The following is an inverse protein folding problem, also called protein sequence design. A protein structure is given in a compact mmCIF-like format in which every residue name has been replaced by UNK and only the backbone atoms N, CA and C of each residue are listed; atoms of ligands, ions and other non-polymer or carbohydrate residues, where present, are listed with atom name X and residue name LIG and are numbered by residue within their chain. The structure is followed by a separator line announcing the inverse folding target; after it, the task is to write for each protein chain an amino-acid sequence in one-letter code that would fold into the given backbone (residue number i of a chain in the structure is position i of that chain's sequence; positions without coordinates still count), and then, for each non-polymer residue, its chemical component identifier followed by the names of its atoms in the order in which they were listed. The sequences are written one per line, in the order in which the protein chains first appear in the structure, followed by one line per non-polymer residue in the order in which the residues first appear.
data_IF_474260746450
#
_entry.id   IF_474260746450
#
_cell.length_a   1.000
_cell.length_b   1.000
_cell.length_c   1.000
_cell.angle_alpha   90.00
_cell.angle_beta   90.00
_cell.angle_gamma   90.00
#
_symmetry.space_group_name_H-M   'P 1'
#
loop_
_entity.id
_entity.type
_entity.pdbx_description
1 polymer ?
#
# COMPACT_ATOMS: atom_id res chain seq x y z
N UNK A 1 -0.62 23.99 52.40
CA UNK A 1 -1.09 24.26 51.33
C UNK A 1 -0.31 23.58 50.15
N UNK A 2 -0.50 23.08 49.14
CA UNK A 2 0.60 22.71 47.87
C UNK A 2 0.48 23.84 46.79
N UNK A 3 2.11 24.77 47.26
CA UNK A 3 1.96 25.37 45.95
C UNK A 3 1.80 24.90 44.62
N UNK A 4 0.61 25.13 43.75
CA UNK A 4 0.64 24.56 42.65
C UNK A 4 1.29 25.68 41.57
N UNK A 5 2.35 25.41 41.15
CA UNK A 5 2.78 25.78 39.90
C UNK A 5 1.87 26.23 38.76
N UNK A 6 1.26 27.32 38.89
CA UNK A 6 0.36 27.67 37.64
C UNK A 6 1.77 27.58 36.65
N UNK A 7 1.76 27.12 35.29
CA UNK A 7 2.24 27.08 34.52
C UNK A 7 1.46 28.30 33.55
N UNK A 8 2.59 29.24 32.82
CA UNK A 8 1.89 30.94 32.29
C UNK A 8 2.71 30.46 30.89
N UNK A 9 1.59 30.36 30.52
CA UNK A 9 1.75 29.93 28.82
C UNK A 9 2.05 31.32 28.31
N UNK A 10 3.03 31.73 27.43
CA UNK A 10 3.47 33.22 26.74
C UNK A 10 2.58 33.15 25.85
N UNK A 11 2.26 33.98 25.32
CA UNK A 11 0.98 34.35 24.38
C UNK A 11 0.88 34.13 22.74
N UNK A 12 2.70 34.49 22.64
CA UNK A 12 3.07 34.31 21.48
C UNK A 12 3.17 33.70 21.00
N UNK A 13 3.63 32.18 21.91
CA UNK A 13 3.88 30.57 21.77
C UNK A 13 2.12 29.79 21.88
N UNK A 14 1.27 30.47 22.45
CA UNK A 14 0.12 29.92 22.15
C UNK A 14 -0.47 30.08 20.91
N UNK A 15 -0.21 31.35 20.33
CA UNK A 15 -1.02 32.11 18.78
C UNK A 15 0.19 30.93 18.06
N UNK A 16 1.46 30.47 17.87
CA UNK A 16 2.38 29.23 17.65
C UNK A 16 1.25 27.52 17.49
N UNK A 17 0.86 27.47 18.30
CA UNK A 17 0.51 26.13 18.85
C UNK A 17 -1.02 26.38 18.57
N UNK A 18 -2.00 27.17 18.45
CA UNK A 18 -3.40 27.66 17.50
C UNK A 18 -3.05 27.63 16.21
N UNK A 19 -2.09 28.04 15.27
CA UNK A 19 -2.30 28.30 14.22
C UNK A 19 -1.69 26.28 13.39
N UNK A 20 -0.73 26.09 14.21
CA UNK A 20 -0.25 24.45 13.87
C UNK A 20 -1.69 23.95 14.27
N UNK A 21 -2.46 23.53 15.11
CA UNK A 21 -3.79 23.40 15.56
C UNK A 21 -4.84 23.52 13.75
N UNK A 22 -5.11 24.49 13.69
CA UNK A 22 -5.72 25.03 12.58
C UNK A 22 -5.30 24.21 11.40
N UNK A 23 -3.67 24.49 10.76
CA UNK A 23 -3.16 23.84 9.73
C UNK A 23 -3.34 22.37 9.86
N UNK A 24 -2.88 21.60 11.09
CA UNK A 24 -3.80 20.07 10.97
C UNK A 24 -4.80 19.81 10.82
N UNK A 25 -6.20 20.92 10.96
CA UNK A 25 -7.14 20.09 10.93
C UNK A 25 -7.79 20.53 9.43
N UNK A 26 -6.99 21.27 8.68
CA UNK A 26 -7.30 21.48 7.44
C UNK A 26 -6.76 20.56 6.46
N UNK A 27 -5.12 20.41 6.85
CA UNK A 27 -4.71 18.87 6.62
C UNK A 27 -5.77 17.61 6.62
N UNK A 28 -6.31 17.06 7.53
CA UNK A 28 -7.06 16.21 7.77
C UNK A 28 -8.34 16.29 7.21
N UNK A 29 -8.88 17.56 7.19
CA UNK A 29 -10.06 17.98 5.84
C UNK A 29 -9.51 17.73 4.75
N UNK A 30 -8.74 18.03 4.01
CA UNK A 30 -7.95 17.83 3.05
C UNK A 30 -7.22 16.51 2.33
N UNK A 31 -7.22 15.78 3.91
CA UNK A 31 -6.92 14.30 3.41
C UNK A 31 -8.13 13.23 3.32
N UNK A 32 -9.66 13.75 3.73
CA UNK A 32 -10.56 12.87 3.93
C UNK A 32 -11.11 13.06 2.57
N UNK A 33 -11.39 14.77 2.24
CA UNK A 33 -11.78 14.93 0.94
C UNK A 33 -11.26 14.55 -0.31
N UNK A 34 -9.74 14.70 -0.51
CA UNK A 34 -9.50 14.68 -1.77
C UNK A 34 -8.55 13.76 -1.62
N UNK A 35 -7.23 13.67 -0.50
CA UNK A 35 -5.99 12.71 -1.13
C UNK A 35 -6.32 11.00 -1.16
N UNK A 36 -7.58 10.23 0.02
CA UNK A 36 -7.40 9.26 0.37
C UNK A 36 -8.33 9.00 -1.07
N UNK A 37 -9.38 9.26 -1.17
CA UNK A 37 -10.49 8.57 -2.50
C UNK A 37 -9.24 8.86 -4.06
N UNK A 38 -8.40 9.89 -3.94
CA UNK A 38 -7.60 10.11 -5.04
C UNK A 38 -6.50 8.81 -4.93
N UNK A 39 -5.45 7.90 -3.65
CA UNK A 39 -4.67 7.63 -3.32
C UNK A 39 -5.24 6.05 -4.01
N UNK A 40 -6.82 5.56 -3.21
CA UNK A 40 -7.61 4.33 -3.51
C UNK A 40 -7.72 4.59 -4.92
N UNK A 41 -7.89 5.20 -6.38
CA UNK A 41 -8.41 5.40 -6.99
C UNK A 41 -6.23 5.09 -7.96
N UNK A 42 -5.53 6.17 -7.88
CA UNK A 42 -4.17 5.91 -8.05
C UNK A 42 -3.72 3.88 -8.17
N UNK A 43 -4.27 3.69 -6.76
CA UNK A 43 -3.39 2.50 -6.57
C UNK A 43 -4.29 1.28 -6.87
N UNK A 44 -5.51 1.23 -7.40
CA UNK A 44 -6.54 0.49 -8.19
C UNK A 44 -5.82 0.45 -9.56
N UNK A 45 -5.82 1.71 -10.38
CA UNK A 45 -4.94 1.79 -11.45
C UNK A 45 -3.54 1.08 -11.62
N UNK A 46 -2.59 1.36 -10.50
CA UNK A 46 -1.69 0.75 -10.41
C UNK A 46 -1.64 -0.82 -10.61
N UNK A 47 -2.21 -1.35 -9.52
CA UNK A 47 -2.48 -3.08 -10.05
C UNK A 47 -2.99 -3.28 -11.08
N UNK A 48 -3.78 -2.59 -11.70
CA UNK A 48 -4.00 -3.49 -13.50
C UNK A 48 -2.84 -2.73 -14.46
N UNK A 49 -1.76 -1.78 -14.00
CA UNK A 49 -1.01 -1.68 -14.77
C UNK A 49 -0.13 -3.42 -15.11
N UNK A 50 0.69 -3.33 -15.98
CA UNK A 50 1.10 -4.82 -16.63
C UNK A 50 2.34 -5.15 -15.77
N UNK A 51 3.38 -4.04 -15.08
CA UNK A 51 3.81 -4.61 -14.26
C UNK A 51 3.33 -5.24 -13.08
N UNK A 52 2.49 -5.05 -12.73
CA UNK A 52 1.40 -5.59 -11.29
C UNK A 52 0.54 -6.85 -12.07
N UNK A 53 0.64 -7.09 -12.70
CA UNK A 53 -0.57 -8.37 -13.80
C UNK A 53 0.24 -9.50 -14.12
N UNK A 54 1.23 -9.61 -14.09
CA UNK A 54 2.30 -10.49 -14.29
C UNK A 54 1.85 -11.68 -13.94
N UNK A 55 1.39 -12.59 -14.99
CA UNK A 55 0.80 -14.51 -14.76
C UNK A 55 2.02 -15.32 -14.74
N UNK A 56 3.11 -15.31 -15.51
CA UNK A 56 4.01 -16.12 -15.20
C UNK A 56 5.35 -15.34 -14.82
N UNK A 57 5.42 -15.84 -13.51
CA UNK A 57 6.21 -15.17 -12.80
C UNK A 57 7.99 -15.63 -13.18
N UNK A 58 8.05 -16.63 -14.40
CA UNK A 58 9.26 -17.17 -15.40
C UNK A 58 10.03 -15.70 -15.95
N UNK A 59 8.89 -15.27 -16.17
CA UNK A 59 9.03 -13.73 -16.79
C UNK A 59 10.41 -12.79 -15.84
N UNK A 60 9.77 -12.96 -14.56
CA UNK A 60 10.53 -12.25 -13.81
C UNK A 60 12.41 -12.64 -13.53
N UNK A 61 13.08 -13.60 -13.95
CA UNK A 61 13.90 -14.55 -13.35
C UNK A 61 15.08 -13.37 -14.28
N UNK A 62 15.92 -13.36 -13.40
CA UNK A 62 17.11 -12.43 -14.12
C UNK A 62 18.37 -13.53 -14.49
N UNK A 63 18.99 -12.92 -15.28
CA UNK A 63 20.04 -13.62 -16.25
C UNK A 63 21.01 -14.04 -14.63
N UNK A 64 21.82 -15.36 -14.49
CA UNK A 64 22.48 -15.81 -13.58
C UNK A 64 23.45 -16.59 -13.74
N UNK A 65 24.70 -15.21 -14.64
CA UNK A 65 25.91 -15.66 -15.34
C UNK A 65 26.79 -16.86 -14.29
N UNK A 66 26.60 -17.60 -13.67
CA UNK A 66 27.62 -18.50 -13.00
C UNK A 66 28.14 -19.50 -13.39
N UNK A 67 29.14 -19.89 -13.36
CA UNK A 67 29.82 -21.12 -14.36
C UNK A 67 29.05 -22.09 -14.34
N UNK A 68 29.05 -23.28 -14.88
CA UNK A 68 28.35 -24.55 -14.52
C UNK A 68 29.43 -25.95 -14.75
N UNK A 69 29.96 -26.33 -13.59
CA UNK A 69 31.10 -27.22 -13.82
C UNK A 69 30.95 -28.52 -14.81
N UNK A 70 31.60 -28.97 -15.19
CA UNK A 70 32.36 -29.92 -16.20
C UNK A 70 31.82 -31.32 -15.43
N UNK A 71 31.11 -32.21 -15.46
CA UNK A 71 31.29 -33.59 -15.21
C UNK A 71 32.41 -34.01 -14.51
N UNK A 72 32.62 -34.89 -13.75
CA UNK A 72 34.38 -35.45 -13.51
C UNK A 72 34.13 -36.43 -14.73
N UNK A 73 35.44 -37.00 -15.30
CA UNK A 73 35.37 -37.28 -15.73
C UNK A 73 35.49 -39.19 -15.28
N UNK A 74 35.27 -40.12 -15.97
CA UNK A 74 34.82 -41.67 -15.55
C UNK A 74 36.50 -42.10 -14.91
N UNK A 75 36.48 -42.44 -13.85
CA UNK A 75 38.00 -42.66 -13.10
C UNK A 75 37.72 -44.23 -13.61
N UNK A 76 38.14 -44.37 -14.46
CA UNK A 76 38.40 -45.99 -14.90
C UNK A 76 39.50 -46.66 -13.68
N UNK A 77 39.10 -47.33 -13.14
CA UNK A 77 39.42 -48.31 -12.07
C UNK A 77 40.45 -48.85 -12.33
N UNK A 78 41.60 -48.27 -12.00
CA UNK A 78 42.84 -48.75 -12.12
C UNK A 78 43.42 -48.49 -10.39
N UNK A 79 43.48 -49.88 -9.65
CA UNK A 79 44.24 -49.62 -7.88
C UNK A 79 45.88 -49.36 -7.94
N UNK A 80 45.60 -48.52 -7.09
CA UNK A 80 47.20 -48.07 -6.41
C UNK A 80 48.51 -48.14 -7.18
N UNK A 81 49.12 -46.64 -6.95
CA UNK A 81 50.23 -47.03 -6.15
C UNK A 81 50.88 -45.47 -5.37
N UNK A 82 51.17 -45.66 -3.85
CA UNK A 82 51.50 -44.82 -3.18
C UNK A 82 52.71 -44.34 -3.73
N UNK A 83 52.77 -42.39 -4.08
CA UNK A 83 54.08 -41.92 -3.35
C UNK A 83 53.72 -40.17 -4.15
N UNK A 84 54.00 -38.92 -3.56
CA UNK A 84 54.04 -38.30 -3.47
C UNK A 84 53.30 -37.00 -3.11
N UNK A 85 53.73 -36.04 -2.16
CA UNK A 85 52.87 -34.69 -1.93
C UNK A 85 53.10 -33.83 -3.25
N UNK A 86 52.33 -32.89 -2.84
CA UNK A 86 52.30 -31.51 -3.53
C UNK A 86 51.68 -31.51 -5.16
N UNK A 87 50.06 -32.28 -5.27
CA UNK A 87 49.05 -31.58 -5.96
C UNK A 87 48.02 -31.11 -5.19
N UNK A 88 47.88 -30.15 -4.62
CA UNK A 88 46.96 -29.37 -4.71
C UNK A 88 46.49 -28.76 -6.04
N UNK A 89 45.79 -29.46 -6.73
CA UNK A 89 44.85 -29.27 -7.91
C UNK A 89 43.78 -29.21 -6.79
N UNK A 90 43.43 -27.92 -5.72
CA UNK A 90 41.79 -27.79 -5.39
C UNK A 90 41.44 -26.89 -6.97
N UNK A 91 40.95 -27.84 -7.58
CA UNK A 91 39.81 -26.95 -8.93
C UNK A 91 39.55 -25.47 -8.29
N UNK A 92 40.17 -24.64 -8.40
CA UNK A 92 39.65 -23.94 -7.92
C UNK A 92 38.23 -23.10 -8.77
N UNK A 93 37.23 -23.36 -7.69
CA UNK A 93 36.48 -22.88 -8.65
C UNK A 93 36.15 -21.63 -9.43
N UNK A 94 35.56 -21.85 -10.56
CA UNK A 94 35.83 -20.90 -11.59
C UNK A 94 35.18 -19.30 -11.07
N UNK A 95 36.46 -18.46 -11.42
CA UNK A 95 36.08 -17.44 -10.67
C UNK A 95 34.91 -16.45 -10.99
N UNK A 96 33.77 -16.37 -10.52
CA UNK A 96 31.90 -15.58 -11.04
C UNK A 96 32.67 -14.63 -11.20
N UNK A 97 31.72 -14.05 -12.51
CA UNK A 97 32.12 -12.81 -12.62
C UNK A 97 30.71 -11.81 -12.01
N UNK A 98 31.04 -10.39 -12.59
CA UNK A 98 29.76 -9.49 -11.85
C UNK A 98 28.65 -9.96 -11.89
N UNK A 99 27.66 -10.03 -10.88
CA UNK A 99 26.35 -10.59 -10.67
C UNK A 99 25.14 -9.68 -10.37
N UNK A 100 24.49 -9.12 -11.45
CA UNK A 100 23.98 -8.10 -11.23
C UNK A 100 22.55 -8.54 -10.61
N UNK A 101 21.95 -7.17 -9.68
CA UNK A 101 20.77 -7.37 -9.03
C UNK A 101 19.13 -7.44 -9.89
N UNK A 102 18.22 -8.29 -9.49
CA UNK A 102 17.15 -7.79 -10.25
C UNK A 102 16.40 -6.58 -10.56
N UNK A 103 17.02 -5.65 -12.04
CA UNK A 103 16.22 -5.10 -12.07
C UNK A 103 14.59 -4.56 -12.24
N UNK A 104 13.70 -5.57 -12.35
CA UNK A 104 12.36 -5.85 -12.35
C UNK A 104 11.82 -5.44 -11.22
N UNK A 105 12.51 -6.04 -10.63
CA UNK A 105 11.96 -6.40 -9.06
C UNK A 105 12.69 -4.45 -8.19
N UNK A 106 13.68 -4.11 -8.54
CA UNK A 106 14.24 -2.64 -8.19
C UNK A 106 13.05 -2.00 -8.74
N UNK A 107 12.97 -1.86 -10.12
CA UNK A 107 11.65 -0.93 -10.30
C UNK A 107 10.45 -0.75 -9.74
N UNK A 108 9.96 -2.00 -9.21
CA UNK A 108 8.69 -2.26 -8.51
C UNK A 108 8.76 -1.78 -7.27
N UNK A 109 9.91 -1.80 -6.64
CA UNK A 109 10.06 -1.58 -5.35
C UNK A 109 10.35 0.23 -4.90
N UNK A 110 11.36 0.69 -6.30
CA UNK A 110 10.57 2.69 -6.21
C UNK A 110 9.88 3.06 -6.40
N UNK A 111 8.74 1.89 -7.01
CA UNK A 111 7.36 2.95 -7.38
C UNK A 111 6.50 2.04 -5.96
N UNK A 112 6.90 1.34 -5.09
CA UNK A 112 5.73 1.18 -3.65
C UNK A 112 6.45 1.57 -2.67
N UNK A 113 7.89 1.94 -2.62
CA UNK A 113 8.46 2.46 -1.68
C UNK A 113 7.72 3.96 -0.89
N UNK A 114 7.85 5.02 -1.76
CA UNK A 114 6.65 5.83 -1.52
C UNK A 114 5.75 6.00 -1.40
N UNK A 115 4.81 4.67 -1.67
CA UNK A 115 3.22 4.71 -0.97
C UNK A 115 3.56 4.69 0.33
N UNK A 116 4.43 3.52 0.47
CA UNK A 116 4.43 3.04 2.43
C UNK A 116 4.76 4.32 2.95
N UNK A 117 5.41 5.82 2.70
CA UNK A 117 6.35 6.28 3.71
C UNK A 117 4.66 7.45 3.29
N UNK A 118 4.25 7.68 2.18
CA UNK A 118 2.48 8.37 2.36
C UNK A 118 1.85 7.98 3.03
N UNK A 119 1.30 6.52 2.94
CA UNK A 119 0.49 5.50 4.11
C UNK A 119 0.79 5.90 5.79
N UNK A 120 2.10 6.07 5.54
CA UNK A 120 2.76 6.01 7.15
C UNK A 120 2.60 7.62 7.43
N UNK A 121 2.86 8.85 6.81
CA UNK A 121 2.35 10.26 7.06
C UNK A 121 0.97 10.53 7.26
N UNK A 122 0.29 9.70 6.37
CA UNK A 122 -1.42 9.89 6.36
C UNK A 122 -1.62 9.44 7.96
N UNK A 123 -1.12 8.24 7.99
CA UNK A 123 -1.83 7.71 9.65
C UNK A 123 -1.27 8.54 11.04
N UNK A 124 -0.04 9.17 10.96
CA UNK A 124 0.58 9.93 11.96
C UNK A 124 -0.27 11.08 11.94
N UNK A 125 -0.63 11.78 10.72
CA UNK A 125 -1.23 13.06 10.69
C UNK A 125 -2.49 12.92 11.02
N UNK A 126 -3.47 11.50 10.67
CA UNK A 126 -5.19 11.44 10.87
C UNK A 126 -4.44 11.21 12.55
N UNK A 127 -3.69 10.57 13.19
CA UNK A 127 -3.63 9.70 14.85
C UNK A 127 -3.53 11.21 15.71
N UNK A 128 -2.96 12.55 15.19
CA UNK A 128 -2.18 13.63 15.65
C UNK A 128 -3.94 14.17 15.92
N UNK A 129 -4.45 14.51 14.16
CA UNK A 129 -5.92 15.13 14.39
C UNK A 129 -7.22 14.55 15.64
N UNK A 130 -7.10 13.39 15.74
CA UNK A 130 -8.21 12.78 16.47
C UNK A 130 -7.69 12.80 17.77
N UNK A 131 -6.44 13.00 18.05
CA UNK A 131 -6.17 13.08 19.46
C UNK A 131 -5.88 14.57 19.93
N UNK A 132 -6.28 15.59 19.37
CA UNK A 132 -6.62 16.54 19.30
C UNK A 132 -7.96 17.50 19.04
N UNK A 133 -8.82 16.01 19.19
CA UNK A 133 -10.58 16.51 19.13
C UNK A 133 -10.93 15.52 20.50
N UNK A 134 -9.83 14.92 20.90
CA UNK A 134 -10.07 14.21 22.48
C UNK A 134 -10.38 15.08 23.55
N UNK A 135 -11.48 15.51 23.81
CA UNK A 135 -12.18 16.57 25.17
C UNK A 135 -11.37 16.15 26.49
N UNK A 136 -11.34 17.35 26.92
CA UNK A 136 -10.72 17.50 28.79
C UNK A 136 -11.46 16.02 29.50
N UNK A 137 -10.82 15.29 30.03
CA UNK A 137 -11.85 14.05 31.11
C UNK A 137 -12.44 14.63 31.97
N UNK A 138 -13.68 14.46 32.01
CA UNK A 138 -14.57 14.80 32.46
C UNK A 138 -15.69 13.61 33.24
N UNK A 139 -16.25 13.52 34.30
CA UNK A 139 -16.70 11.95 34.77
C UNK A 139 -18.18 12.36 33.85
N UNK A 140 -18.22 11.34 33.07
CA UNK A 140 -18.87 10.87 32.79
C UNK A 140 -19.19 11.25 30.88
N UNK A 141 -19.81 10.70 29.85
CA UNK A 141 -20.18 10.61 28.84
C UNK A 141 -18.93 10.05 27.75
N UNK A 142 -18.24 9.18 28.33
CA UNK A 142 -17.25 8.93 27.72
C UNK A 142 -17.06 8.16 26.80
N UNK A 143 -17.96 7.63 26.33
CA UNK A 143 -18.86 7.31 24.94
C UNK A 143 -18.13 7.47 23.76
N UNK A 144 -18.09 8.62 23.40
CA UNK A 144 -17.49 9.44 22.49
C UNK A 144 -16.32 9.19 22.17
N UNK A 145 -14.91 9.31 23.55
CA UNK A 145 -13.92 8.90 23.43
C UNK A 145 -13.35 7.98 23.76
N UNK A 146 -14.28 6.75 24.02
CA UNK A 146 -14.15 5.57 23.61
C UNK A 146 -14.16 4.92 21.98
N UNK A 147 -15.02 5.81 21.39
CA UNK A 147 -14.80 5.70 20.15
C UNK A 147 -13.64 6.18 19.36
N UNK A 148 -13.02 7.09 19.69
CA UNK A 148 -12.09 7.58 18.98
C UNK A 148 -11.09 6.92 19.49
N UNK A 149 -10.66 6.19 20.85
CA UNK A 149 -9.67 5.46 21.09
C UNK A 149 -9.59 4.44 20.32
N UNK A 150 -10.33 3.69 20.16
CA UNK A 150 -10.41 2.28 19.56
C UNK A 150 -10.53 2.90 18.09
N UNK A 151 -10.51 3.75 17.27
CA UNK A 151 -10.78 4.15 16.24
C UNK A 151 -8.60 4.65 16.07
N UNK A 152 -7.91 5.26 17.01
CA UNK A 152 -6.74 5.31 17.26
C UNK A 152 -5.98 4.07 17.56
N UNK A 153 -6.32 2.90 18.01
CA UNK A 153 -6.39 1.69 18.03
C UNK A 153 -5.92 0.91 16.82
N UNK A 154 -6.75 1.02 16.19
CA UNK A 154 -7.00 0.66 14.87
C UNK A 154 -6.11 1.42 13.70
N UNK A 155 -5.94 2.34 13.82
CA UNK A 155 -4.81 3.44 12.91
C UNK A 155 -3.17 2.57 13.42
N UNK A 156 -3.05 2.47 14.89
CA UNK A 156 -1.72 2.26 15.29
C UNK A 156 -1.70 0.76 14.84
N UNK A 157 -2.76 0.20 14.79
CA UNK A 157 -2.34 -1.73 13.95
C UNK A 157 -2.07 -1.61 12.65
N UNK A 158 -2.66 -0.23 11.76
CA UNK A 158 -2.19 -0.46 10.37
C UNK A 158 -0.85 -0.16 10.30
N UNK A 159 -0.37 1.12 10.81
CA UNK A 159 1.01 1.79 11.50
C UNK A 159 1.74 0.56 11.63
N UNK A 160 1.35 -0.30 12.39
CA UNK A 160 2.66 -1.61 12.81
C UNK A 160 2.98 -2.75 11.36
N UNK A 161 1.50 -2.60 10.68
CA UNK A 161 1.52 -3.59 9.63
C UNK A 161 2.38 -3.03 8.60
N UNK A 162 2.41 -1.43 8.48
CA UNK A 162 3.17 -0.86 7.15
C UNK A 162 4.55 -0.87 7.99
N UNK A 163 5.02 -0.60 9.01
CA UNK A 163 6.36 -0.86 9.20
C UNK A 163 6.87 -2.11 8.90
N UNK A 164 6.12 -3.46 8.94
CA UNK A 164 6.63 -4.60 8.73
C UNK A 164 6.91 -4.53 7.13
N UNK A 165 6.14 -3.88 6.42
CA UNK A 165 6.14 -3.90 4.60
C UNK A 165 8.29 -3.88 4.87
N UNK A 166 8.30 -2.45 5.29
CA UNK A 166 9.70 -2.16 5.19
C UNK A 166 10.83 -3.44 5.45
N UNK A 167 10.79 -3.87 6.90
CA UNK A 167 11.52 -5.21 6.92
C UNK A 167 11.47 -6.36 5.57
N UNK A 168 9.88 -6.49 5.23
CA UNK A 168 9.96 -7.79 3.91
C UNK A 168 10.91 -6.77 2.73
N UNK A 169 10.81 -5.94 2.50
CA UNK A 169 11.82 -5.50 1.64
C UNK A 169 13.18 -5.32 1.61
N UNK A 170 13.70 -5.09 3.08
CA UNK A 170 15.11 -5.28 3.30
C UNK A 170 15.56 -6.87 3.30
N UNK A 171 14.36 -7.93 3.81
CA UNK A 171 14.92 -8.80 3.79
C UNK A 171 15.12 -9.48 2.58
N UNK A 172 14.35 -9.07 1.29
CA UNK A 172 14.92 -9.57 0.31
C UNK A 172 16.28 -9.62 -0.64
N UNK A 173 16.66 -8.08 0.29
CA UNK A 173 18.24 -7.66 -0.49
C UNK A 173 19.16 -8.97 0.46
N UNK A 174 18.92 -9.23 1.72
CA UNK A 174 20.10 -9.95 2.26
C UNK A 174 19.84 -11.62 1.88
N UNK A 175 18.68 -11.92 1.62
CA UNK A 175 17.90 -13.25 1.22
C UNK A 175 18.80 -13.71 -0.29
N UNK A 176 18.10 -12.69 -0.83
CA UNK A 176 18.76 -12.95 -2.30
C UNK A 176 20.15 -12.82 -2.70
N UNK A 177 20.48 -11.83 -1.86
CA UNK A 177 22.58 -11.80 -1.47
C UNK A 177 22.70 -13.03 -1.15
N UNK A 178 22.21 -14.26 0.00
CA UNK A 178 23.07 -15.17 0.43
C UNK A 178 22.80 -16.25 -0.46
N UNK A 179 21.80 -16.09 -1.49
CA UNK A 179 21.64 -17.33 -2.24
C UNK A 179 22.38 -17.13 -3.46
N UNK A 180 22.42 -16.07 -3.95
CA UNK A 180 23.68 -15.60 -5.17
C UNK A 180 24.81 -15.99 -4.40
N UNK A 181 25.33 -15.63 -2.85
CA UNK A 181 26.79 -16.22 -2.85
C UNK A 181 26.58 -17.85 -2.54
N UNK A 182 25.45 -18.32 -2.03
CA UNK A 182 25.79 -19.86 -1.81
C UNK A 182 25.90 -20.54 -3.74
N UNK A 183 25.32 -19.74 -4.43
CA UNK A 183 25.57 -20.06 -5.58
C UNK A 183 26.18 -20.46 -6.62
N UNK A 184 27.16 -19.44 -6.24
CA UNK A 184 28.44 -18.88 -6.70
C UNK A 184 29.26 -19.86 -6.33
N UNK A 185 29.59 -20.08 -4.97
CA UNK A 185 30.62 -21.23 -4.36
C UNK A 185 30.22 -22.42 -4.65
N UNK A 186 29.25 -22.88 -4.61
CA UNK A 186 29.08 -24.30 -4.68
C UNK A 186 27.64 -24.27 -5.88
N UNK A 187 28.98 -24.10 -6.92
CA UNK A 187 28.43 -24.11 -8.73
C UNK A 187 28.00 -25.26 -8.84
N UNK A 188 28.20 -26.58 -8.40
CA UNK A 188 27.54 -27.81 -8.57
C UNK A 188 26.11 -28.37 -8.21
N UNK A 189 25.86 -27.40 -7.24
CA UNK A 189 24.20 -27.10 -6.45
C UNK A 189 23.48 -26.51 -7.18
N UNK A 190 22.83 -27.05 -8.40
CA UNK A 190 21.78 -26.09 -8.88
C UNK A 190 20.44 -25.47 -8.64
N UNK A 191 20.06 -26.10 -7.18
CA UNK A 191 19.12 -25.66 -6.45
C UNK A 191 19.09 -24.07 -5.76
N UNK A 192 20.78 -23.98 -5.73
CA UNK A 192 20.85 -22.60 -5.37
C UNK A 192 20.45 -21.49 -6.55
N UNK A 193 20.78 -21.73 -7.89
CA UNK A 193 19.94 -21.15 -8.44
C UNK A 193 18.83 -21.06 -8.78
N UNK A 194 17.96 -22.19 -8.96
CA UNK A 194 16.61 -22.15 -8.32
C UNK A 194 15.99 -20.95 -7.08
N UNK A 195 16.99 -21.20 -6.04
CA UNK A 195 16.37 -20.32 -5.07
C UNK A 195 16.70 -18.74 -5.10
N UNK A 196 17.94 -18.66 -6.46
CA UNK A 196 17.66 -16.90 -6.37
C UNK A 196 16.77 -16.33 -7.40
N UNK A 197 15.92 -17.18 -8.23
CA UNK A 197 14.65 -17.22 -8.96
C UNK A 197 13.55 -16.78 -8.14
N UNK A 198 13.45 -18.35 -7.25
CA UNK A 198 12.30 -18.17 -6.01
C UNK A 198 12.31 -16.80 -5.18
N UNK A 199 13.24 -16.53 -5.30
CA UNK A 199 13.36 -15.23 -3.99
C UNK A 199 13.12 -13.82 -5.15
N UNK A 200 13.04 -14.12 -6.09
CA UNK A 200 12.87 -12.89 -7.22
C UNK A 200 10.85 -13.07 -7.75
N UNK A 201 10.56 -14.51 -7.44
CA UNK A 201 9.44 -14.27 -8.11
C UNK A 201 8.22 -13.73 -6.46
N UNK A 202 9.10 -14.33 -5.25
CA UNK A 202 8.37 -14.03 -3.91
C UNK A 202 8.29 -12.81 -3.49
N UNK A 203 9.65 -11.77 -3.95
CA UNK A 203 9.77 -10.89 -3.98
C UNK A 203 8.83 -10.33 -4.65
N UNK A 204 8.29 -10.28 -6.11
CA UNK A 204 6.97 -9.98 -6.92
C UNK A 204 5.74 -9.92 -6.14
N UNK A 205 5.52 -11.34 -5.66
CA UNK A 205 4.43 -11.27 -5.33
C UNK A 205 3.96 -10.54 -3.89
N UNK A 206 5.04 -10.40 -2.81
CA UNK A 206 4.88 -9.24 -1.80
C UNK A 206 4.58 -8.32 -1.72
N UNK A 207 5.51 -7.72 -3.28
CA UNK A 207 5.37 -6.21 -3.16
C UNK A 207 3.70 -5.78 -3.74
N UNK A 208 3.25 -7.02 -4.53
CA UNK A 208 2.00 -6.95 -4.94
C UNK A 208 0.98 -6.88 -3.63
N UNK A 209 1.30 -7.64 -2.59
CA UNK A 209 0.50 -7.99 -1.63
C UNK A 209 0.64 -6.62 -1.18
N UNK A 210 1.93 -5.55 -0.86
CA UNK A 210 1.73 -4.51 -0.03
C UNK A 210 0.99 -3.49 -0.71
N UNK A 211 0.90 -3.46 -2.57
CA UNK A 211 0.15 -2.72 -2.87
C UNK A 211 -1.35 -2.62 -2.43
N UNK A 212 -2.03 -3.89 -2.57
CA UNK A 212 -3.25 -4.34 -2.17
C UNK A 212 -3.44 -4.00 -0.64
N UNK A 213 -2.90 -3.96 0.32
CA UNK A 213 -2.97 -3.99 1.63
C UNK A 213 -2.78 -2.20 1.54
N UNK A 214 -2.25 -1.59 1.36
CA UNK A 214 -1.90 -0.41 1.24
C UNK A 214 -3.42 0.53 0.82
N UNK A 215 -4.11 0.12 -0.65
CA UNK A 215 -4.92 0.34 -1.15
C UNK A 215 -6.33 0.40 0.13
N UNK A 216 -6.15 -1.23 0.72
CA UNK A 216 -7.31 -1.40 1.28
C UNK A 216 -7.18 -0.44 2.35
N UNK A 217 -6.14 -0.40 3.46
CA UNK A 217 -5.74 0.57 4.36
C UNK A 217 -6.50 2.00 4.08
N UNK A 218 -6.03 2.68 3.12
CA UNK A 218 -6.83 3.75 2.86
C UNK A 218 -8.50 3.87 2.71
N UNK A 219 -8.90 2.48 2.04
CA UNK A 219 -10.10 2.43 2.05
C UNK A 219 -11.28 2.44 3.45
N UNK A 220 -9.74 1.46 4.62
CA UNK A 220 -10.64 1.48 5.88
C UNK A 220 -10.73 2.62 6.82
N UNK A 221 -9.33 3.43 6.57
CA UNK A 221 -9.32 4.38 7.00
C UNK A 221 -10.26 5.84 6.75
N UNK A 222 -10.84 6.12 5.40
CA UNK A 222 -11.51 6.44 4.84
C UNK A 222 -13.50 6.20 5.27
N UNK A 223 -13.44 4.91 5.67
CA UNK A 223 -14.72 4.47 6.48
C UNK A 223 -14.81 4.85 8.18
N UNK A 224 -13.75 4.31 8.89
CA UNK A 224 -13.59 4.61 9.74
C UNK A 224 -13.54 6.04 10.20
N UNK A 225 -13.16 6.91 9.72
CA UNK A 225 -12.86 8.37 9.58
C UNK A 225 -14.39 8.50 9.27
N UNK A 226 -15.31 8.17 8.43
CA UNK A 226 -16.89 8.74 8.39
C UNK A 226 -16.99 8.22 9.42
N UNK A 227 -17.19 7.26 10.30
CA UNK A 227 -18.08 6.70 11.56
C UNK A 227 -17.81 7.44 12.43
N UNK A 228 -16.91 7.77 12.47
CA UNK A 228 -16.39 8.59 13.53
C UNK A 228 -17.24 10.23 13.28
N UNK A 229 -17.32 11.16 11.83
CA UNK A 229 -17.81 11.73 12.02
C UNK A 229 -19.43 11.80 11.91
N UNK A 230 -20.18 10.53 11.92
CA UNK A 230 -21.63 10.18 11.70
C UNK A 230 -21.70 10.12 13.41
N UNK A 231 -20.89 9.30 14.21
CA UNK A 231 -21.43 8.95 15.54
C UNK A 231 -21.09 10.32 16.25
N UNK A 232 -19.73 11.03 16.01
CA UNK A 232 -19.10 12.56 17.03
C UNK A 232 -20.77 13.45 16.55
N UNK A 233 -21.24 13.39 15.61
CA UNK A 233 -22.88 14.53 14.77
C UNK A 233 -23.58 13.81 15.83
N UNK A 234 -23.85 12.74 16.15
CA UNK A 234 -24.81 12.25 17.50
C UNK A 234 -24.55 13.09 19.39
N UNK A 235 -23.10 13.35 19.74
CA UNK A 235 -22.64 13.81 20.60
C UNK A 235 -22.24 15.15 21.12
N UNK A 236 -21.84 15.62 19.99
CA UNK A 236 -21.43 17.42 19.42
C UNK A 236 -22.46 18.12 19.28
N UNK A 237 -23.40 19.06 19.57
CA UNK A 237 -24.44 20.23 19.53
C UNK A 237 -23.66 20.77 17.84
N UNK A 238 -24.37 20.14 17.15
CA UNK A 238 -24.80 21.08 16.02
C UNK A 238 -24.24 22.47 15.59
N UNK A 239 -23.14 23.50 16.14
CA UNK A 239 -23.22 24.75 15.88
C UNK A 239 -22.24 24.79 15.02
N UNK A 240 -21.14 24.01 14.27
CA UNK A 240 -19.97 24.54 13.73
C UNK A 240 -19.62 23.31 12.51
N UNK A 241 -20.39 22.49 12.54
CA UNK A 241 -20.11 21.16 11.37
C UNK A 241 -21.77 21.46 10.56
N UNK A 242 -22.85 21.82 10.65
CA UNK A 242 -23.60 22.14 10.16
C UNK A 242 -23.36 22.98 8.64
N UNK A 243 -22.85 24.33 8.36
CA UNK A 243 -22.39 24.53 6.74
C UNK A 243 -21.53 23.33 6.02
N UNK A 244 -20.90 22.43 6.71
CA UNK A 244 -19.60 21.82 6.40
C UNK A 244 -20.16 20.86 5.53
N UNK A 245 -21.18 20.31 6.26
CA UNK A 245 -22.15 18.49 5.43
C UNK A 245 -22.90 19.27 4.73
N UNK A 246 -23.91 20.82 4.55
CA UNK A 246 -24.54 20.97 3.69
C UNK A 246 -23.48 21.50 2.66
N UNK A 247 -22.20 21.69 2.36
CA UNK A 247 -21.34 22.08 1.58
C UNK A 247 -21.00 20.61 0.57
N UNK A 248 -20.64 19.93 1.22
CA UNK A 248 -20.92 18.48 0.75
C UNK A 248 -21.40 17.73 -0.03
N UNK A 249 -23.03 17.81 0.80
CA UNK A 249 -24.50 17.29 0.36
C UNK A 249 -24.25 18.18 -1.07
N UNK A 250 -24.51 19.77 -0.92
CA UNK A 250 -24.32 19.94 -2.00
C UNK A 250 -24.22 19.69 -3.10
N UNK A 251 -22.31 19.47 -3.22
CA UNK A 251 -21.58 19.41 -4.26
C UNK A 251 -21.99 18.18 -5.00
N UNK A 252 -22.44 16.94 -3.52
CA UNK A 252 -22.92 15.49 -4.27
C UNK A 252 -24.05 15.41 -4.85
N UNK A 253 -24.96 16.62 -4.42
CA UNK A 253 -26.25 16.70 -4.84
C UNK A 253 -26.63 17.08 -6.28
N UNK A 254 -25.09 18.27 -6.86
CA UNK A 254 -25.22 18.83 -7.80
C UNK A 254 -24.40 18.09 -9.16
N UNK A 255 -23.94 16.75 -8.53
CA UNK A 255 -23.63 15.48 -9.42
C UNK A 255 -24.37 14.52 -9.50
N UNK A 256 -25.91 14.64 -8.75
CA UNK A 256 -26.97 13.55 -9.31
C UNK A 256 -26.97 14.07 -10.77
N UNK A 257 -27.46 15.38 -10.27
CA UNK A 257 -27.97 15.59 -11.95
C UNK A 257 -27.35 15.07 -13.42
N UNK A 258 -25.97 14.76 -13.00
CA UNK A 258 -24.70 14.45 -14.41
C UNK A 258 -24.92 13.34 -14.17
N UNK A 259 -25.09 12.43 -13.17
CA UNK A 259 -24.84 10.66 -12.86
C UNK A 259 -26.35 10.33 -14.04
N UNK A 260 -27.60 11.15 -13.46
CA UNK A 260 -28.79 10.93 -13.95
C UNK A 260 -28.67 11.12 -15.85
N UNK A 261 -28.00 12.36 -16.63
CA UNK A 261 -27.78 12.52 -17.83
C UNK A 261 -26.79 12.23 -17.91
N UNK A 262 -26.21 11.21 -18.00
CA UNK A 262 -25.08 10.06 -18.09
C UNK A 262 -25.90 8.63 -17.99
N UNK A 263 -26.58 8.58 -17.31
CA UNK A 263 -27.39 6.75 -17.27
C UNK A 263 -28.72 7.46 -18.45
N UNK A 264 -29.21 8.93 -18.67
CA UNK A 264 -30.04 8.79 -19.83
C UNK A 264 -29.49 8.83 -21.05
N UNK A 265 -28.07 9.37 -21.26
CA UNK A 265 -27.50 8.76 -22.53
C UNK A 265 -27.28 7.58 -22.85
N UNK A 266 -26.68 6.83 -22.29
CA UNK A 266 -26.54 5.31 -22.16
C UNK A 266 -27.58 4.83 -22.29
N UNK A 267 -28.85 5.36 -21.44
CA UNK A 267 -30.07 4.69 -22.14
C UNK A 267 -30.51 4.77 -22.78
N UNK A 268 -30.65 5.96 -23.84
CA UNK A 268 -30.97 6.67 -24.99
C UNK A 268 -29.56 5.62 -26.38
N UNK A 269 -28.60 5.52 -25.76
CA UNK A 269 -27.85 5.27 -26.81
C UNK A 269 -27.75 3.24 -26.71
N UNK A 270 -28.63 2.62 -25.35
CA UNK A 270 -29.01 1.24 -25.70
C UNK A 270 -30.05 1.15 -26.19
N UNK A 271 -31.16 1.90 -26.03
CA UNK A 271 -32.73 1.83 -26.67
C UNK A 271 -32.36 2.11 -28.02
N UNK A 272 -31.37 3.44 -28.76
CA UNK A 272 -31.43 2.94 -29.91
C UNK A 272 -30.62 1.93 -31.22
N UNK A 273 -29.99 1.96 -30.22
CA UNK A 273 -29.19 0.15 -30.32
C UNK A 273 -30.09 -0.95 -30.66
N UNK A 274 -31.20 -1.24 -29.71
CA UNK A 274 -31.83 -2.24 -29.90
C UNK A 274 -33.29 -1.50 -30.91
N UNK A 275 -33.61 -0.71 -31.07
CA UNK A 275 -34.61 0.01 -32.35
C UNK A 275 -33.93 -0.18 -33.79
N UNK A 276 -32.40 -0.25 -34.14
CA UNK A 276 -31.64 -0.50 -35.01
C UNK A 276 -31.49 -2.19 -35.09
N UNK A 277 -31.67 -3.02 -34.38
CA UNK A 277 -32.12 -4.56 -34.85
C UNK A 277 -32.94 -5.20 -34.42
N UNK A 278 -33.89 -4.20 -34.43
CA UNK A 278 -35.38 -4.74 -34.49
C UNK A 278 -36.84 -4.26 -34.46
N UNK A 279 -36.82 -3.84 -36.13
CA UNK A 279 -38.24 -2.91 -36.60
C UNK A 279 -39.47 -3.66 -36.91
N UNK A 280 -39.60 -4.29 -35.91
CA UNK A 280 -40.92 -5.33 -36.03
C UNK A 280 -41.93 -5.07 -34.59
N UNK A 281 -41.26 -4.69 -33.54
CA UNK A 281 -42.08 -4.95 -32.40
C UNK A 281 -41.72 -3.45 -31.43
N UNK A 282 -42.65 -2.54 -31.82
CA UNK A 282 -42.39 -1.58 -30.41
C UNK A 282 -43.77 -0.97 -30.00
N UNK A 283 -44.97 -1.32 -29.95
CA UNK A 283 -45.72 -0.76 -29.33
C UNK A 283 -46.06 -0.90 -28.08
N UNK A 284 -45.32 -0.16 -26.98
CA UNK A 284 -45.49 0.14 -25.75
C UNK A 284 -44.85 0.94 -25.11
N UNK A 285 -45.14 1.78 -24.04
CA UNK A 285 -44.29 2.40 -22.94
C UNK A 285 -44.00 3.20 -23.58
N UNK A 286 -44.63 4.41 -23.87
CA UNK A 286 -44.67 6.07 -23.80
C UNK A 286 -45.48 6.61 -22.00
N UNK A 287 -45.42 5.58 -20.64
CA UNK A 287 -45.64 6.09 -20.13
C UNK A 287 -44.75 6.29 -18.74
N UNK A 288 -43.73 7.15 -18.68
CA UNK A 288 -43.16 7.45 -17.50
C UNK A 288 -42.02 8.38 -17.72
N UNK A 289 -42.64 9.39 -17.91
CA UNK A 289 -41.98 11.06 -17.65
C UNK A 289 -42.86 12.29 -17.63
N UNK A 290 -43.02 12.06 -16.94
CA UNK A 290 -44.08 13.77 -16.02
C UNK A 290 -43.09 13.62 -14.47
#
# INVERSE_FOLDING_TARGET
MSKYNVLKINSCNAVKIENYRQSLYKQAEDLFSNHIPQKISQLDNLLKGDEFSITDLSSLHAPLDIPIPDPPAPEDEEMETDKNEDDEKKKKAPKCGFIKGNDRIVKLLDIVKPEIMALKETCITVSCWISHLIPKIEDGNDFGVAIQEKILERITAVKTKVEGFQTNINKYFSERGDAVAKASKDTHVMDYRSLVHEKDEAAYSEIRVIVLDIRGFYAELYDVLRQMLTGSSAVLQLDKFSEFLISSFLTLYKYIPKMVNKLKSVINIVCCSTMSSNKSKCTFISAYTK
#
